data_IF_549627772594
#
_entry.id   IF_549627772594
#
_cell.length_a   1.000
_cell.length_b   1.000
_cell.length_c   1.000
_cell.angle_alpha   90.00
_cell.angle_beta   90.00
_cell.angle_gamma   90.00
#
_symmetry.space_group_name_H-M   'P 1'
#
loop_
_entity.id
_entity.type
_entity.pdbx_description
1 polymer ?
#
# COMPACT_ATOMS: atom_id res chain seq x y z
N UNK A 1 15.35 2.27 11.73
CA UNK A 1 16.12 3.27 10.73
C UNK A 1 16.58 4.40 11.55
N UNK A 2 18.07 4.62 10.73
CA UNK A 2 18.57 5.44 10.98
C UNK A 2 18.73 6.95 10.91
N UNK A 3 19.02 8.19 11.04
CA UNK A 3 19.11 9.51 10.82
C UNK A 3 19.49 9.46 9.59
N UNK A 4 21.26 9.07 9.46
CA UNK A 4 21.87 9.12 7.95
C UNK A 4 21.62 8.54 7.26
N UNK A 5 20.53 7.06 7.13
CA UNK A 5 19.85 6.55 6.27
C UNK A 5 18.09 7.52 5.33
N UNK A 6 18.06 8.51 6.12
CA UNK A 6 16.89 8.93 6.08
C UNK A 6 17.41 10.45 4.68
N UNK A 7 18.48 10.66 5.65
CA UNK A 7 19.31 12.20 5.31
C UNK A 7 19.64 12.02 3.33
N UNK A 8 20.05 10.05 3.95
CA UNK A 8 20.64 9.72 2.44
C UNK A 8 20.07 9.96 1.09
N UNK A 9 18.79 9.50 2.19
CA UNK A 9 17.43 8.80 1.06
C UNK A 9 16.72 10.22 0.28
N UNK A 10 16.86 11.05 1.34
CA UNK A 10 16.62 12.51 1.08
C UNK A 10 17.28 13.45 0.04
N UNK A 11 18.46 13.45 0.35
CA UNK A 11 19.60 13.97 -0.30
C UNK A 11 19.72 13.42 -2.17
N UNK A 12 19.52 11.54 -2.11
CA UNK A 12 18.91 11.16 -3.21
C UNK A 12 17.80 10.97 -4.03
N UNK A 13 16.96 12.14 -3.47
CA UNK A 13 15.53 12.05 -4.11
C UNK A 13 14.59 10.77 -3.70
N UNK A 14 15.47 9.74 -3.49
CA UNK A 14 14.73 8.46 -3.14
C UNK A 14 13.63 8.30 -2.15
N UNK A 15 13.41 10.19 -1.15
CA UNK A 15 12.60 10.17 -0.28
C UNK A 15 12.37 11.48 -0.39
N UNK A 16 10.70 11.38 -0.76
CA UNK A 16 10.72 13.55 -0.85
C UNK A 16 10.61 13.94 0.44
N UNK A 17 11.05 15.32 0.15
CA UNK A 17 11.43 16.47 1.66
C UNK A 17 11.74 17.82 1.09
N UNK A 18 10.68 18.28 1.64
CA UNK A 18 11.38 19.90 1.70
C UNK A 18 12.57 20.30 2.21
N UNK A 19 13.60 20.86 1.60
CA UNK A 19 14.61 21.42 2.20
C UNK A 19 14.34 22.53 2.55
N UNK A 20 14.97 23.18 3.88
CA UNK A 20 14.76 24.20 4.39
C UNK A 20 15.95 24.79 5.52
N UNK A 21 16.99 25.18 4.43
CA UNK A 21 18.16 25.56 4.79
C UNK A 21 19.29 24.32 4.39
N UNK A 22 19.85 24.20 5.92
CA UNK A 22 20.60 22.45 5.84
C UNK A 22 19.83 21.38 6.89
N UNK A 23 18.19 21.39 6.82
CA UNK A 23 17.32 20.63 7.39
C UNK A 23 16.71 20.30 6.65
N UNK A 24 15.76 18.96 6.13
CA UNK A 24 14.76 18.63 5.68
C UNK A 24 13.70 18.38 6.52
N UNK A 25 12.81 18.91 6.09
CA UNK A 25 11.25 18.85 6.38
C UNK A 25 11.03 17.34 5.63
N UNK A 26 10.17 16.35 6.78
CA UNK A 26 9.75 15.16 5.84
C UNK A 26 8.13 15.04 6.41
N UNK A 27 6.77 14.80 5.61
CA UNK A 27 6.31 13.84 6.16
C UNK A 27 5.98 12.47 6.84
N UNK A 28 5.56 12.41 8.40
CA UNK A 28 5.25 11.61 8.90
C UNK A 28 4.87 10.27 7.57
N UNK A 29 4.10 9.89 7.00
CA UNK A 29 3.80 9.76 5.54
C UNK A 29 5.07 8.67 4.95
N UNK A 30 5.28 10.04 4.69
CA UNK A 30 6.58 9.60 3.28
C UNK A 30 7.45 8.79 4.26
N UNK A 31 8.03 9.16 5.55
CA UNK A 31 9.06 8.17 5.81
C UNK A 31 8.71 6.59 6.49
N UNK A 32 7.27 6.72 6.74
CA UNK A 32 6.90 5.38 6.97
C UNK A 32 6.57 4.27 5.72
N UNK A 33 6.40 5.06 4.26
CA UNK A 33 6.20 4.61 3.24
C UNK A 33 7.66 4.32 3.01
N UNK A 34 8.36 4.94 3.09
CA UNK A 34 9.71 4.66 3.01
C UNK A 34 10.16 3.53 3.62
N UNK A 35 10.36 3.65 4.99
CA UNK A 35 10.56 2.25 6.34
C UNK A 35 10.23 0.51 5.26
N UNK A 36 8.81 0.64 4.85
CA UNK A 36 8.24 -0.34 4.69
C UNK A 36 8.54 -1.16 2.97
N UNK A 37 8.69 0.37 2.02
CA UNK A 37 9.24 0.40 0.92
C UNK A 37 10.85 -0.23 0.24
N UNK A 38 11.78 0.47 1.14
CA UNK A 38 12.94 0.16 1.00
C UNK A 38 13.24 -0.92 1.97
N UNK A 39 12.90 -2.18 1.53
CA UNK A 39 13.80 -3.26 1.71
C UNK A 39 15.23 -3.60 1.57
N UNK A 40 15.52 -4.74 2.15
CA UNK A 40 17.39 -5.14 1.78
C UNK A 40 16.47 -6.91 1.63
N UNK A 41 17.26 -7.19 0.44
CA UNK A 41 17.45 -8.29 -0.26
C UNK A 41 16.61 -8.82 -1.52
N UNK A 42 16.57 -9.87 -1.92
CA UNK A 42 15.94 -10.19 -3.26
C UNK A 42 14.54 -9.31 -3.25
N UNK A 43 14.13 -8.96 -4.41
CA UNK A 43 13.24 -8.23 -4.76
C UNK A 43 12.26 -9.22 -5.36
N UNK A 44 10.73 -9.23 -5.05
CA UNK A 44 10.26 -10.38 -5.44
C UNK A 44 9.99 -10.13 -6.96
N UNK A 45 9.55 -11.97 -7.67
CA UNK A 45 9.19 -11.73 -9.26
C UNK A 45 7.71 -10.66 -9.25
N UNK A 46 7.44 -10.53 -10.80
CA UNK A 46 5.63 -10.30 -10.73
C UNK A 46 4.71 -11.14 -10.10
N UNK A 47 5.23 -12.68 -10.53
CA UNK A 47 4.61 -13.79 -10.76
C UNK A 47 4.40 -14.12 -8.85
N UNK A 48 5.56 -13.98 -8.34
CA UNK A 48 5.23 -13.83 -6.74
C UNK A 48 4.61 -12.87 -5.96
N UNK A 49 4.10 -11.94 -6.49
CA UNK A 49 3.66 -10.60 -5.73
C UNK A 49 2.19 -11.12 -6.06
N UNK A 50 1.90 -11.85 -7.67
CA UNK A 50 0.52 -12.03 -8.03
C UNK A 50 -0.11 -13.46 -7.26
N UNK A 51 0.97 -14.62 -7.11
CA UNK A 51 0.48 -15.34 -6.24
C UNK A 51 0.26 -15.53 -4.80
N UNK A 52 0.98 -14.63 -4.31
CA UNK A 52 0.96 -14.03 -2.94
C UNK A 52 -0.52 -13.26 -2.62
N UNK A 53 -1.21 -11.87 -3.88
CA UNK A 53 -2.24 -11.45 -3.78
C UNK A 53 -3.34 -12.75 -3.87
N UNK A 54 -3.06 -13.59 -4.56
CA UNK A 54 -3.88 -15.04 -5.28
C UNK A 54 -4.09 -15.67 -3.69
N UNK A 55 -3.16 -16.20 -3.04
CA UNK A 55 -3.30 -16.76 -1.61
C UNK A 55 -4.28 -15.95 -0.60
N UNK A 56 -3.53 -14.63 -0.65
CA UNK A 56 -4.47 -13.83 0.77
C UNK A 56 -6.12 -13.77 0.62
N UNK A 57 -6.15 -13.85 -1.03
CA UNK A 57 -7.38 -13.35 -1.27
C UNK A 57 -8.41 -14.72 -2.06
N UNK A 58 -8.30 -15.98 -1.58
CA UNK A 58 -8.30 -17.31 -1.92
C UNK A 58 -8.38 -17.99 -3.20
N UNK A 59 -7.54 -17.08 -3.72
CA UNK A 59 -7.99 -17.52 -4.91
C UNK A 59 -6.79 -19.00 -5.60
N UNK A 60 -6.92 -18.81 -6.78
CA UNK A 60 -5.26 -20.01 -7.36
C UNK A 60 -4.17 -19.35 -7.83
N UNK A 61 -3.37 -19.98 -7.36
CA UNK A 61 -1.79 -19.83 -7.64
C UNK A 61 -1.47 -20.44 -8.95
N UNK A 62 -0.67 -19.66 -10.02
CA UNK A 62 0.36 -20.40 -11.14
C UNK A 62 1.27 -21.13 -9.88
N UNK A 63 1.90 -21.00 -9.05
CA UNK A 63 3.04 -21.82 -8.93
C UNK A 63 2.44 -23.08 -7.57
N UNK A 64 2.69 -23.60 -7.70
CA UNK A 64 2.31 -25.30 -7.82
C UNK A 64 3.15 -25.92 -5.99
N UNK A 65 2.67 -27.08 -6.13
CA UNK A 65 4.16 -27.87 -5.47
C UNK A 65 4.32 -27.11 -4.09
N UNK A 66 5.87 -27.22 -3.90
CA UNK A 66 7.17 -27.01 -2.96
C UNK A 66 7.49 -25.55 -3.06
N UNK A 67 6.68 -24.89 -3.95
CA UNK A 67 7.14 -23.49 -4.14
C UNK A 67 5.90 -22.58 -3.33
N UNK A 68 4.75 -23.48 -3.95
CA UNK A 68 3.73 -23.00 -3.36
C UNK A 68 3.46 -22.92 -1.92
N UNK A 69 3.68 -23.86 -1.14
CA UNK A 69 3.83 -24.25 0.00
C UNK A 69 4.88 -23.13 0.83
N UNK A 70 6.18 -22.96 0.16
CA UNK A 70 6.89 -21.96 0.99
C UNK A 70 6.57 -20.88 0.90
N UNK A 71 6.07 -20.26 -0.26
CA UNK A 71 5.83 -19.01 -0.43
C UNK A 71 4.35 -18.85 0.80
N UNK A 72 3.80 -19.79 0.96
CA UNK A 72 2.70 -19.43 2.30
C UNK A 72 3.61 -19.57 3.83
N UNK A 73 4.38 -20.75 3.39
CA UNK A 73 4.96 -20.03 5.01
C UNK A 73 6.10 -18.66 4.82
N UNK A 74 6.30 -18.34 4.11
CA UNK A 74 6.99 -17.07 3.88
C UNK A 74 6.04 -15.97 4.43
N UNK A 75 4.53 -16.05 3.56
CA UNK A 75 3.91 -15.10 3.60
C UNK A 75 3.23 -15.00 5.22
N UNK A 76 3.21 -15.96 5.88
CA UNK A 76 3.18 -16.28 6.91
C UNK A 76 4.04 -15.53 8.37
N UNK A 77 4.95 -15.19 7.90
CA UNK A 77 6.14 -15.53 8.89
C UNK A 77 6.65 -13.95 8.18
N UNK A 78 6.70 -13.16 7.33
CA UNK A 78 6.33 -11.88 7.44
C UNK A 78 5.72 -10.60 8.06
N UNK A 79 6.07 -9.70 8.62
CA UNK A 79 5.92 -8.56 9.21
C UNK A 79 4.31 -7.98 8.42
N UNK A 80 3.54 -7.34 8.99
CA UNK A 80 2.37 -7.12 8.10
C UNK A 80 2.76 -5.72 7.37
N UNK A 81 3.53 -5.11 7.76
CA UNK A 81 3.80 -3.80 6.88
C UNK A 81 5.10 -4.29 5.54
N UNK A 82 5.87 -5.14 6.19
CA UNK A 82 6.54 -5.69 5.40
C UNK A 82 5.91 -6.21 4.00
N UNK A 83 5.03 -6.87 4.30
CA UNK A 83 4.32 -7.63 3.66
C UNK A 83 3.46 -7.02 2.67
N UNK A 84 2.47 -5.56 3.02
CA UNK A 84 2.71 -4.71 2.29
C UNK A 84 2.62 -4.03 1.47
N UNK A 85 4.14 -3.65 1.91
CA UNK A 85 5.23 -3.02 1.08
C UNK A 85 5.63 -3.83 0.11
N UNK A 86 6.02 -5.29 -0.01
CA UNK A 86 5.75 -6.25 -1.03
C UNK A 86 4.78 -6.34 -1.69
N UNK A 87 3.73 -6.29 -1.48
CA UNK A 87 2.34 -6.02 -2.35
C UNK A 87 2.16 -4.78 -3.02
N UNK A 88 2.74 -3.85 -2.82
CA UNK A 88 2.92 -2.69 -3.34
C UNK A 88 4.28 -2.34 -4.13
N UNK A 89 5.29 -2.80 -4.10
CA UNK A 89 6.39 -2.43 -4.82
C UNK A 89 6.35 -2.69 -6.12
N UNK A 90 6.04 -3.24 -6.84
CA UNK A 90 5.89 -3.37 -8.59
C UNK A 90 4.93 -2.33 -9.03
N UNK A 91 3.75 -2.44 -8.38
CA UNK A 91 2.91 -1.41 -8.43
C UNK A 91 3.15 0.03 -8.59
N UNK A 92 2.19 0.79 -9.81
CA UNK A 92 1.93 2.13 -9.85
C UNK A 92 0.95 2.93 -8.70
N UNK A 93 1.67 3.90 -7.99
CA UNK A 93 0.90 4.04 -6.87
C UNK A 93 0.73 5.64 -6.93
N UNK A 94 -0.37 6.30 -7.27
CA UNK A 94 -0.10 7.96 -7.50
C UNK A 94 -1.25 8.38 -6.12
N UNK A 95 -0.76 9.64 -5.62
CA UNK A 95 -1.69 10.18 -4.59
C UNK A 95 -2.44 11.37 -5.43
N UNK A 96 -3.55 11.78 -4.96
CA UNK A 96 -4.70 12.47 -5.11
C UNK A 96 -5.35 13.24 -4.65
N UNK A 97 -6.09 14.48 -4.68
CA UNK A 97 -6.89 15.27 -3.50
C UNK A 97 -8.37 15.20 -4.37
N UNK A 98 -9.29 14.29 -3.28
CA UNK A 98 -10.50 14.39 -3.62
C UNK A 98 -11.36 15.19 -2.88
N UNK A 99 -12.59 16.17 -2.70
CA UNK A 99 -13.08 16.92 -1.83
C UNK A 99 -14.04 15.94 -1.50
N UNK A 100 -14.56 16.09 -0.24
CA UNK A 100 -15.54 15.56 0.48
C UNK A 100 -16.39 14.35 0.07
N UNK A 101 -17.39 15.34 -0.97
CA UNK A 101 -17.89 14.63 -2.10
C UNK A 101 -17.36 13.62 -3.09
N UNK A 102 -16.18 13.44 -3.70
CA UNK A 102 -16.15 12.78 -4.41
C UNK A 102 -15.04 11.58 -3.83
N UNK A 103 -14.89 12.18 -2.54
CA UNK A 103 -14.21 10.67 -1.56
C UNK A 103 -15.27 10.26 -1.05
N UNK A 104 -16.40 10.49 -0.71
CA UNK A 104 -17.88 9.71 -0.82
C UNK A 104 -18.25 8.82 -1.50
N UNK A 105 -17.99 8.97 -2.55
CA UNK A 105 -18.28 7.85 -3.99
C UNK A 105 -17.26 6.92 -4.40
N UNK A 106 -15.64 7.12 -3.38
CA UNK A 106 -15.21 5.86 -3.96
C UNK A 106 -15.42 4.74 -2.57
N UNK A 107 -15.54 3.47 -2.79
CA UNK A 107 -16.40 2.73 -1.69
C UNK A 107 -14.43 2.18 -1.27
N UNK A 108 -14.95 1.90 0.49
CA UNK A 108 -14.21 1.36 0.88
C UNK A 108 -14.22 -0.30 1.54
N UNK A 109 -13.43 -1.60 1.08
CA UNK A 109 -13.92 -2.69 1.61
C UNK A 109 -13.22 -2.52 2.76
N UNK A 110 -12.11 -2.05 3.43
CA UNK A 110 -11.72 -2.22 5.09
C UNK A 110 -12.60 -1.38 5.40
N UNK A 111 -12.72 -0.14 5.13
CA UNK A 111 -13.74 0.62 6.57
C UNK A 111 -14.97 0.44 7.03
N UNK A 112 -15.92 -0.61 6.21
CA UNK A 112 -17.09 -1.79 6.65
C UNK A 112 -16.63 -2.52 7.79
N UNK A 113 -15.06 -2.97 7.30
CA UNK A 113 -14.50 -4.11 8.30
C UNK A 113 -13.74 -3.87 9.85
N UNK A 114 -13.45 -2.29 9.69
CA UNK A 114 -12.80 -1.41 10.41
C UNK A 114 -13.27 -0.81 10.95
N UNK A 115 -14.95 -0.27 11.20
CA UNK A 115 -15.35 0.20 11.64
C UNK A 115 -14.64 2.25 11.53
N UNK A 116 -14.25 2.51 10.48
CA UNK A 116 -13.49 3.55 10.16
C UNK A 116 -14.68 4.66 9.43
N UNK A 117 -15.25 5.85 10.12
CA UNK A 117 -15.96 6.80 10.00
C UNK A 117 -15.56 7.84 9.06
N UNK A 118 -15.71 8.55 8.13
CA UNK A 118 -16.37 9.57 7.48
C UNK A 118 -14.86 10.56 6.82
N UNK A 119 -13.98 10.20 7.06
CA UNK A 119 -12.74 11.30 6.52
C UNK A 119 -11.31 10.60 6.01
N UNK A 120 -11.45 9.13 5.84
CA UNK A 120 -9.64 8.70 5.97
C UNK A 120 -9.57 9.03 4.70
N UNK A 121 -8.19 8.33 4.19
CA UNK A 121 -7.65 7.69 3.06
C UNK A 121 -8.35 6.78 1.92
N UNK A 122 -8.93 7.16 0.70
CA UNK A 122 -9.52 6.45 -0.06
C UNK A 122 -8.64 5.65 -1.00
N UNK A 123 -8.73 4.50 -0.90
CA UNK A 123 -8.09 3.94 -1.95
C UNK A 123 -9.04 3.23 -3.40
N UNK A 124 -7.83 3.41 -4.52
CA UNK A 124 -8.71 2.96 -6.13
C UNK A 124 -7.83 1.75 -6.24
N UNK A 125 -8.02 0.86 -6.07
CA UNK A 125 -7.31 -0.42 -6.33
C UNK A 125 -8.30 -1.12 -7.87
N UNK A 126 -7.91 -0.44 -8.91
CA UNK A 126 -8.45 -0.54 -10.27
C UNK A 126 -7.62 -1.29 -11.26
N UNK A 127 -7.84 -1.89 -12.48
CA UNK A 127 -6.51 -2.01 -13.13
C UNK A 127 -5.92 -1.13 -14.29
N UNK A 128 -6.72 0.18 -14.49
CA UNK A 128 -5.63 1.30 -14.75
C UNK A 128 -6.21 2.46 -13.98
N UNK A 129 -5.81 2.61 -12.48
CA UNK A 129 -6.11 3.65 -11.75
C UNK A 129 -5.76 5.07 -12.15
N UNK A 130 -5.15 4.96 -13.29
CA UNK A 130 -5.06 6.30 -13.61
C UNK A 130 -5.85 7.34 -14.47
N UNK A 131 -6.16 5.99 -15.31
CA UNK A 131 -7.78 6.49 -15.67
C UNK A 131 -8.79 6.43 -15.06
N UNK A 132 -9.07 5.70 -14.16
CA UNK A 132 -9.81 5.81 -12.82
C UNK A 132 -9.99 7.04 -12.15
N UNK A 133 -8.58 7.64 -11.57
CA UNK A 133 -8.52 8.89 -11.01
C UNK A 133 -8.47 9.81 -12.32
N UNK A 134 -8.60 9.73 -13.51
CA UNK A 134 -8.50 10.54 -14.49
C UNK A 134 -10.64 10.50 -14.46
N UNK A 135 -11.30 9.83 -14.65
CA UNK A 135 -12.64 9.69 -14.61
C UNK A 135 -13.29 10.72 -13.70
N UNK A 136 -12.53 10.68 -12.44
CA UNK A 136 -13.32 11.16 -11.24
C UNK A 136 -13.10 12.42 -11.24
N UNK A 137 -12.23 12.66 -11.93
CA UNK A 137 -11.01 14.54 -11.77
C UNK A 137 -10.49 14.65 -11.14
N UNK A 138 -9.85 13.52 -10.34
CA UNK A 138 -8.99 13.55 -9.16
C UNK A 138 -7.57 14.20 -9.85
N UNK A 139 -6.93 15.74 -8.93
CA UNK A 139 -6.19 16.25 -9.51
C UNK A 139 -4.64 15.21 -8.37
N UNK A 140 -3.86 15.35 -9.46
CA UNK A 140 -2.35 14.63 -8.14
C UNK A 140 -2.19 15.63 -7.27
N UNK A 141 -1.85 14.59 -5.72
CA UNK A 141 -1.66 15.84 -5.18
C UNK A 141 -0.48 15.03 -3.79
N UNK A 142 0.92 15.22 -3.68
CA UNK A 142 1.43 13.96 -2.96
C UNK A 142 0.61 14.22 -1.05
N UNK A 143 0.02 15.02 -0.94
CA UNK A 143 -1.11 15.11 0.60
C UNK A 143 -2.02 14.74 0.35
N UNK A 144 -2.45 14.32 -0.79
CA UNK A 144 -3.94 13.81 -1.17
C UNK A 144 -4.67 12.82 -0.19
N UNK A 145 -5.72 12.63 -0.47
CA UNK A 145 -6.34 11.76 0.52
C UNK A 145 -7.31 10.92 -0.10
N UNK A 146 -6.98 10.67 -1.74
CA UNK A 146 -7.05 9.18 -2.54
C UNK A 146 -6.06 8.53 -2.74
N UNK A 147 -5.76 7.41 -2.86
CA UNK A 147 -4.22 6.62 -3.30
C UNK A 147 -4.53 5.77 -4.35
N UNK A 148 -4.38 5.66 -5.66
CA UNK A 148 -4.61 5.35 -6.73
C UNK A 148 -3.71 4.22 -7.13
N UNK A 149 -3.95 2.82 -6.91
CA UNK A 149 -2.96 1.69 -7.15
C UNK A 149 -3.78 0.63 -8.53
N UNK A 150 -2.65 0.63 -8.96
CA UNK A 150 -2.96 -0.49 -10.04
C UNK A 150 -3.27 -2.11 -9.73
N UNK A 151 -4.79 -2.67 -10.05
CA UNK A 151 -4.63 -3.72 -8.91
C UNK A 151 -6.00 -4.35 -9.84
N UNK A 152 -6.19 -5.96 -9.91
CA UNK A 152 -7.31 -6.49 -10.16
C UNK A 152 -8.14 -6.16 -9.10
N UNK A 153 -9.04 -6.29 -9.53
CA UNK A 153 -10.33 -6.34 -8.87
C UNK A 153 -10.64 -7.25 -7.39
N UNK A 154 -9.79 -8.47 -7.82
CA UNK A 154 -10.19 -9.57 -6.72
C UNK A 154 -9.07 -9.70 -6.18
N UNK A 155 -8.45 -8.29 -5.70
CA UNK A 155 -7.12 -8.10 -5.16
C UNK A 155 -7.29 -6.90 -4.64
N UNK A 156 -8.39 -6.11 -4.88
CA UNK A 156 -9.03 -4.71 -4.34
C UNK A 156 -9.14 -4.84 -2.70
N UNK A 157 -9.52 -5.55 -2.19
CA UNK A 157 -9.49 -5.85 -0.20
C UNK A 157 -8.13 -5.88 0.06
N UNK A 158 -7.18 -6.81 -0.46
CA UNK A 158 -5.55 -6.88 0.12
C UNK A 158 -4.93 -5.62 -0.47
N UNK A 159 -5.15 -5.07 -1.03
CA UNK A 159 -4.30 -4.07 -1.72
C UNK A 159 -4.80 -3.06 -1.25
N UNK A 160 -6.23 -2.57 -0.75
CA UNK A 160 -6.38 -1.33 -0.13
C UNK A 160 -5.79 -1.53 1.53
N UNK A 161 -6.21 -2.65 2.16
CA UNK A 161 -5.60 -3.02 3.13
C UNK A 161 -4.04 -2.27 3.53
N UNK A 162 -3.37 -2.94 2.25
CA UNK A 162 -1.61 -2.80 2.05
C UNK A 162 -1.64 -1.73 1.88
N UNK A 163 -2.51 -0.59 0.96
CA UNK A 163 -2.09 0.95 1.23
C UNK A 163 -2.20 1.34 2.58
N UNK A 164 -3.45 1.22 2.87
CA UNK A 164 -3.96 1.73 4.44
C UNK A 164 -2.85 1.89 5.45
N UNK A 165 -2.50 0.24 5.62
CA UNK A 165 -1.01 -0.16 6.13
C UNK A 165 0.28 0.89 6.54
N UNK A 166 0.31 1.51 4.68
CA UNK A 166 1.69 1.91 4.66
C UNK A 166 1.45 3.42 4.31
N UNK A 167 0.35 4.06 3.73
CA UNK A 167 0.08 5.41 3.67
C UNK A 167 -0.92 5.75 4.53
N UNK A 168 -1.62 4.99 5.47
CA UNK A 168 -2.43 5.42 6.16
C UNK A 168 -2.14 6.47 7.38
N UNK A 169 -2.95 7.52 8.16
CA UNK A 169 -2.86 7.96 9.38
C UNK A 169 -3.13 6.70 10.45
N UNK A 170 -2.57 6.98 11.71
CA UNK A 170 -2.22 5.60 12.74
C UNK A 170 -3.46 4.81 12.98
N UNK A 171 -4.93 5.31 12.81
CA UNK A 171 -5.69 4.42 12.97
C UNK A 171 -6.46 3.92 11.87
N UNK A 172 -5.51 4.64 10.46
CA UNK A 172 -5.93 3.90 9.11
C UNK A 172 -4.87 2.52 8.91
N UNK A 173 -3.43 2.60 9.53
CA UNK A 173 -2.88 1.75 9.64
C UNK A 173 -3.34 0.76 10.80
N UNK A 174 -3.63 0.50 11.54
CA UNK A 174 -3.80 -0.19 12.67
C UNK A 174 -5.20 -0.97 11.92
N UNK A 175 -6.17 -0.35 11.20
CA UNK A 175 -7.09 -0.71 10.36
C UNK A 175 -6.84 -2.18 9.23
N UNK A 176 -5.76 -1.06 8.30
CA UNK A 176 -5.04 -2.08 7.52
C UNK A 176 -4.47 -3.08 7.75
N UNK A 177 -3.83 -2.80 8.56
CA UNK A 177 -2.77 -4.28 9.14
C UNK A 177 -3.63 -5.46 10.38
N UNK A 178 -5.00 -4.93 10.72
CA UNK A 178 -6.01 -5.82 11.00
C UNK A 178 -6.20 -6.96 10.04
N UNK A 179 -6.85 -5.90 8.71
CA UNK A 179 -7.63 -6.90 7.43
C UNK A 179 -6.47 -7.38 6.82
N UNK A 180 -5.12 -7.39 6.90
CA UNK A 180 -4.27 -7.59 6.16
C UNK A 180 -3.53 -9.21 7.33
N UNK A 181 -3.90 -9.12 8.34
CA UNK A 181 -3.54 -9.97 9.00
C UNK A 181 -4.23 -10.98 8.59
N UNK A 182 -5.73 -10.96 9.23
CA UNK A 182 -6.67 -11.62 8.86
C UNK A 182 -6.74 -12.61 7.66
N UNK A 183 -6.13 -11.80 6.16
CA UNK A 183 -5.47 -12.53 5.18
C UNK A 183 -4.72 -13.29 5.43
N UNK A 184 -3.65 -12.63 6.27
CA UNK A 184 -2.36 -13.76 6.44
C UNK A 184 -2.87 -14.51 6.85
N UNK A 185 -3.37 -14.54 8.03
CA UNK A 185 -4.32 -16.41 8.98
C UNK A 185 -4.84 -16.90 7.75
N UNK A 186 -5.35 -16.78 7.03
CA UNK A 186 -6.21 -17.61 6.23
C UNK A 186 -5.34 -18.16 4.99
N UNK A 187 -4.25 -17.59 4.71
CA UNK A 187 -3.06 -18.57 3.97
C UNK A 187 -3.10 -19.91 4.14
#
# INVERSE_FOLDING_TARGET
MTERQVQRAAASGRLEAQRVGKRFILHERTLHVFQHTVRRGRRWSKQSIADALNLLTGKETVTTGSSRSRLKTKIRSLEVGDLAGILLQRKEVSIHRANPAQASEIPSAVESEAGLGGGGIRVIAEHDARKAALKRRLPIDIEGNVIAVTSEREHAQAIEAAVLAIYGSTRERTAGESVLTKLQESV
#
